data_IF_166142757611
#
_entry.id   IF_166142757611
#
_cell.length_a   1.000
_cell.length_b   1.000
_cell.length_c   1.000
_cell.angle_alpha   90.00
_cell.angle_beta   90.00
_cell.angle_gamma   90.00
#
_symmetry.space_group_name_H-M   'P 1'
#
loop_
_entity.id
_entity.type
_entity.pdbx_description
1 polymer ?
#
# COMPACT_ATOMS: atom_id res chain seq x y z
N UNK A 1 -18.65 -18.12 -12.82
CA UNK A 1 -17.54 -17.37 -12.04
C UNK A 1 -16.26 -17.16 -13.37
N UNK A 2 -15.82 -15.94 -12.97
CA UNK A 2 -14.79 -15.51 -13.80
C UNK A 2 -14.10 -14.24 -12.84
N UNK A 3 -12.59 -14.07 -12.99
CA UNK A 3 -11.93 -13.08 -12.67
C UNK A 3 -12.84 -12.06 -12.04
N UNK A 4 -13.02 -11.44 -12.41
CA UNK A 4 -14.12 -10.13 -11.72
C UNK A 4 -14.31 -10.63 -10.62
N UNK A 5 -14.96 -11.56 -11.02
CA UNK A 5 -16.20 -11.77 -9.89
C UNK A 5 -15.41 -12.22 -8.24
N UNK A 6 -14.44 -13.02 -8.64
CA UNK A 6 -13.30 -13.38 -7.92
C UNK A 6 -12.68 -12.50 -7.01
N UNK A 7 -12.04 -11.38 -7.90
CA UNK A 7 -11.49 -10.70 -7.30
C UNK A 7 -12.17 -9.40 -6.11
N UNK A 8 -13.47 -9.16 -6.74
CA UNK A 8 -14.32 -8.53 -6.29
C UNK A 8 -14.71 -9.20 -4.84
N UNK A 9 -15.30 -10.42 -4.76
CA UNK A 9 -15.21 -10.60 -3.47
C UNK A 9 -14.09 -10.93 -2.08
N UNK A 10 -12.91 -11.15 -3.10
CA UNK A 10 -11.70 -11.07 -2.01
C UNK A 10 -11.61 -9.28 -1.59
N UNK A 11 -12.14 -8.76 -2.07
CA UNK A 11 -11.47 -7.19 -2.08
C UNK A 11 -12.74 -6.87 -0.79
N UNK A 12 -14.09 -7.06 -1.07
CA UNK A 12 -14.68 -6.73 0.01
C UNK A 12 -14.50 -7.52 1.21
N UNK A 13 -14.02 -8.84 1.53
CA UNK A 13 -13.25 -9.49 2.50
C UNK A 13 -12.39 -8.96 3.28
N UNK A 14 -11.13 -7.99 2.59
CA UNK A 14 -10.32 -7.02 2.77
C UNK A 14 -11.19 -5.94 3.67
N UNK A 15 -12.24 -5.22 2.71
CA UNK A 15 -12.69 -4.03 3.26
C UNK A 15 -13.27 -4.56 4.75
N UNK A 16 -13.91 -5.70 5.17
CA UNK A 16 -14.66 -5.97 6.11
C UNK A 16 -13.73 -5.99 7.33
N UNK A 17 -12.08 -6.25 6.77
CA UNK A 17 -11.29 -6.68 7.70
C UNK A 17 -10.60 -5.72 8.30
N UNK A 18 -11.27 -4.29 7.67
CA UNK A 18 -10.55 -2.93 7.99
C UNK A 18 -9.50 -2.41 6.96
N UNK A 19 -8.90 -3.41 6.23
CA UNK A 19 -8.27 -2.99 4.55
C UNK A 19 -8.76 -2.07 4.04
N UNK A 20 -7.32 -1.02 3.44
CA UNK A 20 -8.47 0.02 2.60
C UNK A 20 -7.84 -0.58 1.37
N UNK A 21 -8.42 -0.17 0.38
CA UNK A 21 -8.16 -0.77 -1.01
C UNK A 21 -8.50 0.41 -2.23
N UNK A 22 -7.64 0.63 -3.06
CA UNK A 22 -6.60 1.05 -3.98
C UNK A 22 -7.09 0.70 -5.51
N UNK A 23 -7.32 1.41 -6.23
CA UNK A 23 -7.04 1.16 -7.54
C UNK A 23 -5.32 1.12 -8.38
N UNK A 24 -4.67 0.27 -8.52
CA UNK A 24 -3.17 0.29 -8.64
C UNK A 24 -2.75 1.06 -9.92
N UNK A 25 -3.63 2.04 -10.46
CA UNK A 25 -3.33 2.82 -11.37
C UNK A 25 -3.33 4.76 -10.35
N UNK A 26 -4.28 4.52 -9.48
CA UNK A 26 -4.09 6.06 -8.33
C UNK A 26 -2.76 5.89 -7.19
N UNK A 27 -2.42 4.42 -7.67
CA UNK A 27 -0.47 4.71 -6.96
C UNK A 27 0.20 4.81 -7.70
N UNK A 28 0.31 5.30 -8.59
CA UNK A 28 1.50 5.75 -9.91
C UNK A 28 1.81 7.22 -9.41
N UNK A 29 2.79 7.63 -9.97
CA UNK A 29 2.98 8.76 -9.75
C UNK A 29 2.39 9.97 -10.23
N UNK A 30 1.38 9.48 -11.49
CA UNK A 30 0.38 10.50 -11.89
C UNK A 30 -1.19 9.89 -11.68
N UNK A 31 -0.83 8.87 -10.93
CA UNK A 31 -2.24 8.85 -9.61
C UNK A 31 -2.68 9.81 -8.79
N UNK A 32 -4.06 9.67 -8.33
CA UNK A 32 -4.63 10.47 -7.51
C UNK A 32 -4.09 9.80 -6.01
N UNK A 33 -3.31 9.19 -6.03
CA UNK A 33 -2.79 8.34 -4.45
C UNK A 33 -1.55 8.06 -5.07
N UNK A 34 -0.43 8.92 -5.28
CA UNK A 34 1.01 8.51 -5.63
C UNK A 34 1.56 7.62 -4.50
N UNK A 35 1.66 6.36 -4.67
CA UNK A 35 2.96 5.18 -3.67
C UNK A 35 3.59 4.74 -3.87
N UNK A 36 3.90 4.51 -5.45
CA UNK A 36 4.88 4.41 -5.90
C UNK A 36 4.99 5.13 -7.11
N UNK A 37 6.81 5.10 -7.19
CA UNK A 37 7.53 5.70 -7.99
C UNK A 37 7.54 4.87 -9.21
N UNK A 38 7.24 3.50 -9.69
CA UNK A 38 7.27 2.99 -10.89
C UNK A 38 6.80 1.61 -10.13
N UNK A 39 6.38 0.61 -11.86
CA UNK A 39 5.67 -0.33 -11.12
C UNK A 39 6.11 -1.40 -10.85
N UNK A 40 7.65 -1.77 -10.78
CA UNK A 40 8.46 -2.68 -10.24
C UNK A 40 8.54 -2.51 -9.11
N UNK A 41 8.32 -1.79 -8.17
CA UNK A 41 7.91 -1.18 -6.92
C UNK A 41 7.87 -2.48 -6.44
N UNK A 42 8.25 -2.76 -5.39
CA UNK A 42 7.86 -4.17 -4.36
C UNK A 42 7.09 -3.79 -3.03
N UNK A 43 7.74 -2.71 -2.41
CA UNK A 43 7.18 -1.87 -1.51
C UNK A 43 6.57 -0.19 -1.62
N UNK A 44 5.30 -0.34 -1.21
CA UNK A 44 4.71 0.93 -1.02
C UNK A 44 5.58 2.05 -0.42
N UNK A 45 6.64 2.70 -0.51
CA UNK A 45 7.93 3.24 0.66
C UNK A 45 7.00 4.02 1.28
N UNK A 46 5.89 5.41 1.03
CA UNK A 46 5.78 6.68 1.71
C UNK A 46 5.11 5.95 3.10
N UNK A 47 3.84 4.69 2.43
CA UNK A 47 3.24 4.17 3.68
C UNK A 47 4.05 3.22 4.51
N UNK A 48 4.85 2.73 3.73
CA UNK A 48 5.87 2.05 4.60
C UNK A 48 7.25 3.16 5.98
N UNK A 49 7.29 3.69 5.68
CA UNK A 49 7.81 4.75 6.67
C UNK A 49 7.24 5.76 7.32
N UNK A 50 5.51 6.23 6.83
CA UNK A 50 4.80 6.33 8.12
C UNK A 50 4.21 5.34 8.94
N UNK A 51 3.91 4.50 8.65
CA UNK A 51 3.30 2.70 9.65
C UNK A 51 5.03 2.54 10.69
N UNK A 52 5.47 2.27 9.95
CA UNK A 52 7.36 2.04 10.66
C UNK A 52 7.58 2.80 11.65
N UNK A 53 7.41 4.34 11.24
CA UNK A 53 7.49 5.51 12.80
C UNK A 53 6.48 5.31 13.67
N UNK A 54 5.17 5.27 12.58
CA UNK A 54 3.59 5.14 13.95
C UNK A 54 3.83 3.91 14.68
N UNK A 55 4.44 3.17 14.45
CA UNK A 55 4.82 1.49 14.94
C UNK A 55 6.21 1.49 16.00
N UNK A 56 7.05 2.32 15.25
CA UNK A 56 8.31 2.42 16.29
C UNK A 56 8.28 3.45 16.49
N UNK A 57 8.00 4.36 17.72
CA UNK A 57 8.15 5.53 17.90
C UNK A 57 9.79 6.47 18.93
N UNK A 58 9.99 5.24 19.43
CA UNK A 58 11.32 4.62 20.36
C UNK A 58 12.38 4.83 19.03
N UNK A 59 12.22 4.54 17.95
CA UNK A 59 13.31 4.46 16.93
C UNK A 59 13.82 5.12 16.33
N UNK A 60 15.21 5.99 15.82
CA UNK A 60 15.57 6.87 15.31
C UNK A 60 14.97 6.59 13.65
N UNK A 61 14.34 7.73 12.92
CA UNK A 61 14.37 7.73 11.43
C UNK A 61 15.15 6.76 10.86
N UNK A 62 16.64 7.05 10.76
CA UNK A 62 17.74 6.72 10.16
C UNK A 62 17.86 4.77 10.26
N UNK A 63 16.98 4.38 10.99
CA UNK A 63 16.60 2.85 11.57
C UNK A 63 15.85 2.64 9.64
N UNK A 64 15.58 3.17 8.96
CA UNK A 64 13.86 3.19 8.15
C UNK A 64 15.48 3.40 6.58
N UNK A 65 15.85 2.12 6.32
CA UNK A 65 16.91 1.87 4.93
C UNK A 65 15.93 1.22 4.21
N UNK A 66 15.45 1.91 3.16
CA UNK A 66 14.93 0.82 1.76
C UNK A 66 15.88 0.53 0.97
N UNK A 67 16.23 -0.81 0.61
CA UNK A 67 17.70 -1.16 0.14
C UNK A 67 17.27 -1.04 -1.65
#
# INVERSE_FOLDING_TARGET
MNEEFIENNALAWFKETGWEVFHGKDLLPEGTNPQRNELSAVVLEPIFRFQFTKLNPHLPACCIAII
#
